data_IF_023326218938
#
_entry.id   IF_023326218938
#
_cell.length_a   1.000
_cell.length_b   1.000
_cell.length_c   1.000
_cell.angle_alpha   90.00
_cell.angle_beta   90.00
_cell.angle_gamma   90.00
#
_symmetry.space_group_name_H-M   'P 1'
#
loop_
_entity.id
_entity.type
_entity.pdbx_description
1 polymer ?
#
# COMPACT_ATOMS: atom_id res chain seq x y z
N UNK A 1 -11.89 47.63 -8.50
CA UNK A 1 -12.52 46.21 -8.28
C UNK A 1 -12.21 45.40 -9.39
N UNK A 2 -12.47 44.14 -8.86
CA UNK A 2 -11.86 43.19 -9.34
C UNK A 2 -12.63 42.95 -10.80
N UNK A 3 -12.05 42.74 -11.59
CA UNK A 3 -12.96 42.65 -13.17
C UNK A 3 -12.52 41.13 -12.81
N UNK A 4 -14.49 40.76 -12.75
CA UNK A 4 -14.52 39.00 -12.59
C UNK A 4 -14.73 38.86 -14.28
N UNK A 5 -15.29 39.55 -15.11
CA UNK A 5 -15.40 39.26 -16.62
C UNK A 5 -14.17 39.77 -17.12
N UNK A 6 -13.70 38.53 -18.26
CA UNK A 6 -12.95 38.40 -19.14
C UNK A 6 -13.14 38.54 -20.31
N UNK A 7 -12.77 39.38 -21.06
CA UNK A 7 -12.73 39.84 -22.62
C UNK A 7 -13.22 38.37 -23.82
N UNK A 8 -12.19 37.63 -23.21
CA UNK A 8 -11.46 36.15 -24.02
C UNK A 8 -11.23 35.32 -23.40
N UNK A 9 -11.70 33.67 -23.38
CA UNK A 9 -11.71 32.68 -23.33
C UNK A 9 -10.46 32.32 -23.13
N UNK A 10 -9.82 32.48 -24.57
CA UNK A 10 -8.26 32.06 -24.62
C UNK A 10 -7.31 33.01 -23.69
N UNK A 11 -8.02 34.25 -23.16
CA UNK A 11 -6.78 34.98 -21.56
C UNK A 11 -7.08 34.27 -20.90
N UNK A 12 -8.61 33.72 -20.57
CA UNK A 12 -9.02 33.14 -19.17
C UNK A 12 -8.04 31.82 -18.77
N UNK A 13 -7.96 30.75 -20.13
CA UNK A 13 -7.44 29.91 -20.16
C UNK A 13 -5.60 30.29 -20.08
N UNK A 14 -5.05 31.27 -20.89
CA UNK A 14 -3.82 31.60 -20.06
C UNK A 14 -3.57 32.10 -18.56
N UNK A 15 -4.39 32.60 -18.37
CA UNK A 15 -4.85 32.92 -16.63
C UNK A 15 -4.30 31.84 -15.72
N UNK A 16 -5.37 30.65 -16.48
CA UNK A 16 -5.20 29.55 -15.22
C UNK A 16 -4.45 28.67 -15.52
N UNK A 17 -3.49 28.55 -16.87
CA UNK A 17 -2.33 27.84 -17.20
C UNK A 17 -0.84 28.31 -16.41
N UNK A 18 -1.21 29.68 -16.27
CA UNK A 18 -0.11 30.46 -14.98
C UNK A 18 0.43 30.69 -13.79
N UNK A 19 -1.41 30.77 -13.28
CA UNK A 19 -1.72 30.52 -11.66
C UNK A 19 -2.75 29.19 -11.45
N UNK A 20 -2.21 28.94 -10.09
CA UNK A 20 -3.11 27.94 -9.38
C UNK A 20 -3.90 28.62 -8.90
N UNK A 21 -4.46 29.70 -8.59
CA UNK A 21 -5.05 29.74 -7.29
C UNK A 21 -6.61 30.73 -8.26
N UNK A 22 -6.77 30.37 -9.61
CA UNK A 22 -7.85 30.71 -10.57
C UNK A 22 -8.39 29.54 -11.07
N UNK A 23 -9.99 30.09 -10.97
CA UNK A 23 -10.96 29.09 -11.55
C UNK A 23 -11.37 30.08 -13.12
N UNK A 24 -12.08 29.53 -14.17
CA UNK A 24 -13.11 30.00 -14.88
C UNK A 24 -14.12 29.06 -15.51
N UNK A 25 -15.19 29.78 -15.58
CA UNK A 25 -16.57 29.13 -15.92
C UNK A 25 -16.97 29.41 -17.40
N UNK A 26 -16.81 28.48 -18.13
CA UNK A 26 -16.80 28.59 -19.95
C UNK A 26 -17.59 27.73 -20.15
N UNK A 27 -18.24 27.58 -21.83
CA UNK A 27 -18.41 26.17 -22.06
C UNK A 27 -17.31 25.03 -22.08
N UNK A 28 -18.08 24.12 -22.13
CA UNK A 28 -16.87 22.85 -21.84
C UNK A 28 -16.46 22.52 -22.97
N UNK A 29 -16.89 22.49 -24.16
CA UNK A 29 -16.23 22.06 -25.37
C UNK A 29 -15.26 23.64 -26.01
N UNK A 30 -15.28 24.45 -26.09
CA UNK A 30 -14.34 26.06 -25.93
C UNK A 30 -13.46 25.59 -25.06
N UNK A 31 -13.73 24.86 -23.75
CA UNK A 31 -12.76 24.51 -22.54
C UNK A 31 -11.84 23.22 -23.16
N UNK A 32 -12.31 22.63 -23.31
CA UNK A 32 -11.61 20.99 -23.82
C UNK A 32 -10.92 21.52 -24.83
N UNK A 33 -11.17 21.79 -25.86
CA UNK A 33 -10.63 22.11 -26.90
C UNK A 33 -9.49 23.43 -26.70
N UNK A 34 -9.47 24.21 -26.10
CA UNK A 34 -8.14 25.41 -25.43
C UNK A 34 -7.13 24.66 -24.48
N UNK A 35 -7.89 23.53 -23.44
CA UNK A 35 -6.74 22.86 -23.20
C UNK A 35 -6.41 21.69 -24.02
N UNK A 36 -6.61 21.11 -24.92
CA UNK A 36 -6.16 20.42 -26.28
C UNK A 36 -5.16 21.30 -26.85
N UNK A 37 -5.24 22.64 -27.07
CA UNK A 37 -4.19 23.51 -27.52
C UNK A 37 -3.30 23.85 -26.91
N UNK A 38 -3.41 24.59 -25.54
CA UNK A 38 -2.22 24.86 -24.98
C UNK A 38 -1.93 24.28 -23.65
N UNK A 39 -1.96 22.60 -23.80
CA UNK A 39 -1.33 21.97 -22.75
C UNK A 39 -2.43 21.64 -21.82
N UNK A 40 -2.69 20.53 -21.36
CA UNK A 40 -3.30 19.95 -20.30
C UNK A 40 -2.16 19.88 -19.20
N UNK A 41 -1.29 20.67 -18.93
CA UNK A 41 -0.57 20.83 -17.63
C UNK A 41 -1.42 22.01 -16.76
N UNK A 42 -1.73 22.01 -15.48
CA UNK A 42 -2.64 22.47 -14.72
C UNK A 42 -3.79 22.65 -14.94
N UNK A 43 -4.33 21.99 -15.70
CA UNK A 43 -5.97 22.11 -16.29
C UNK A 43 -6.69 20.93 -15.36
N UNK A 44 -7.89 21.26 -14.87
CA UNK A 44 -8.90 19.98 -14.76
C UNK A 44 -9.95 20.81 -14.92
N UNK A 45 -10.56 19.92 -15.76
CA UNK A 45 -12.61 20.44 -16.03
C UNK A 45 -13.19 19.82 -15.08
N UNK A 46 -13.60 20.62 -14.70
CA UNK A 46 -15.07 20.19 -13.24
C UNK A 46 -16.29 19.01 -13.98
N UNK A 47 -17.20 18.38 -13.11
CA UNK A 47 -18.35 17.87 -14.01
C UNK A 47 -19.15 19.53 -14.63
N UNK A 48 -20.00 18.52 -15.57
CA UNK A 48 -20.77 19.39 -16.34
C UNK A 48 -22.01 20.53 -15.19
N UNK A 49 -21.96 21.48 -15.01
CA UNK A 49 -22.81 22.16 -14.07
C UNK A 49 -24.46 22.21 -14.85
N UNK A 50 -24.06 22.45 -16.24
CA UNK A 50 -25.56 22.39 -16.88
C UNK A 50 -25.60 21.93 -18.34
N UNK A 51 -26.27 21.36 -18.57
CA UNK A 51 -26.86 20.85 -19.99
C UNK A 51 -27.91 21.76 -20.68
N UNK A 52 -26.78 22.35 -21.71
CA UNK A 52 -26.99 23.13 -22.64
C UNK A 52 -27.28 22.64 -24.26
N UNK A 53 -28.03 23.33 -24.95
CA UNK A 53 -27.85 22.29 -26.32
C UNK A 53 -27.51 23.41 -27.45
N UNK A 54 -26.39 23.52 -27.92
CA UNK A 54 -26.13 24.63 -28.99
C UNK A 54 -27.66 24.67 -30.37
N UNK A 55 -28.10 25.60 -30.49
CA UNK A 55 -28.97 25.79 -31.67
C UNK A 55 -28.38 27.39 -32.29
N UNK A 56 -28.87 27.24 -33.84
CA UNK A 56 -28.51 28.21 -35.08
C UNK A 56 -29.89 28.90 -35.31
N UNK A 57 -29.29 30.47 -34.32
CA UNK A 57 -30.98 31.49 -33.71
C UNK A 57 -31.05 31.93 -35.64
N UNK A 58 -32.10 31.69 -35.94
CA UNK A 58 -32.65 32.29 -37.28
C UNK A 58 -33.98 33.33 -36.47
N UNK A 59 -34.41 33.99 -37.32
CA UNK A 59 -35.29 35.64 -37.65
C UNK A 59 -36.80 35.01 -37.56
N UNK A 60 -37.12 35.46 -36.60
CA UNK A 60 -38.28 35.00 -36.66
C UNK A 60 -39.75 35.83 -38.14
N UNK A 61 -40.04 34.09 -37.98
CA UNK A 61 -41.08 34.05 -39.45
C UNK A 61 -40.19 33.48 -40.49
N UNK A 62 -38.24 33.07 -40.42
CA UNK A 62 -38.18 32.42 -41.54
C UNK A 62 -38.66 31.66 -42.06
N UNK A 63 -38.92 31.19 -43.29
CA UNK A 63 -39.82 30.33 -44.37
C UNK A 63 -38.52 28.77 -44.26
N UNK A 64 -37.43 28.92 -44.23
CA UNK A 64 -36.72 28.09 -44.35
C UNK A 64 -36.01 26.99 -43.00
N UNK A 65 -37.12 27.81 -41.67
CA UNK A 65 -36.58 26.93 -40.19
C UNK A 65 -36.67 25.39 -40.22
N UNK A 66 -37.38 24.86 -40.92
CA UNK A 66 -37.90 23.49 -41.60
C UNK A 66 -37.26 22.93 -42.50
N UNK A 67 -36.18 23.57 -43.67
CA UNK A 67 -35.44 22.95 -44.82
C UNK A 67 -34.12 22.85 -43.46
N UNK A 68 -33.71 23.66 -43.04
CA UNK A 68 -32.63 24.09 -41.79
C UNK A 68 -32.83 22.84 -40.68
N UNK A 69 -33.73 22.72 -40.09
CA UNK A 69 -34.05 21.48 -39.36
C UNK A 69 -33.83 20.04 -40.46
N UNK A 70 -34.23 19.84 -41.06
CA UNK A 70 -34.38 18.48 -41.90
C UNK A 70 -33.06 18.21 -42.06
N UNK A 71 -32.02 19.24 -42.58
CA UNK A 71 -30.93 19.29 -43.38
C UNK A 71 -30.04 19.14 -41.95
N UNK A 72 -29.76 19.45 -40.91
CA UNK A 72 -29.39 19.73 -39.61
C UNK A 72 -29.59 18.31 -38.96
N UNK A 73 -30.89 17.77 -38.76
CA UNK A 73 -31.00 16.08 -38.50
C UNK A 73 -30.11 15.38 -39.82
N UNK A 74 -30.00 15.65 -40.63
CA UNK A 74 -29.78 14.69 -41.78
C UNK A 74 -28.25 14.99 -41.58
N UNK A 75 -27.14 15.69 -41.40
CA UNK A 75 -25.82 16.13 -41.42
C UNK A 75 -25.62 15.39 -39.80
N UNK A 76 -26.63 15.69 -38.83
CA UNK A 76 -26.11 14.77 -37.22
C UNK A 76 -25.87 13.23 -37.51
N UNK A 77 -27.53 12.59 -38.45
CA UNK A 77 -27.69 11.30 -38.38
C UNK A 77 -26.58 11.06 -39.28
N UNK A 78 -25.68 11.75 -40.88
CA UNK A 78 -24.88 10.61 -41.22
C UNK A 78 -23.18 10.84 -40.51
N UNK A 79 -23.45 11.69 -39.11
CA UNK A 79 -22.26 11.48 -38.12
C UNK A 79 -21.14 12.89 -38.83
N UNK A 80 -21.84 13.67 -39.87
CA UNK A 80 -20.78 14.91 -40.45
C UNK A 80 -20.15 15.56 -39.48
N UNK A 81 -21.38 15.85 -38.31
CA UNK A 81 -20.74 17.05 -37.24
C UNK A 81 -19.23 15.87 -36.20
N UNK A 82 -19.95 15.09 -36.46
CA UNK A 82 -18.85 13.66 -35.71
C UNK A 82 -17.66 14.00 -36.01
N UNK A 83 -17.44 13.87 -37.42
CA UNK A 83 -16.24 13.43 -38.25
C UNK A 83 -15.37 14.65 -37.95
N UNK A 84 -16.00 15.56 -38.31
CA UNK A 84 -15.55 17.15 -38.18
C UNK A 84 -14.62 17.60 -37.05
N UNK A 85 -15.39 17.34 -36.12
CA UNK A 85 -15.10 17.25 -34.40
C UNK A 85 -13.50 16.77 -34.37
N UNK A 86 -13.84 15.15 -35.09
CA UNK A 86 -12.74 14.52 -34.85
C UNK A 86 -11.56 14.87 -35.20
N UNK A 87 -12.22 15.00 -36.64
CA UNK A 87 -10.62 15.94 -37.51
C UNK A 87 -9.72 17.11 -36.74
N UNK A 88 -10.91 17.82 -36.61
CA UNK A 88 -10.65 19.35 -36.05
C UNK A 88 -9.26 18.96 -34.70
N UNK A 89 -9.83 17.92 -33.54
CA UNK A 89 -9.05 17.47 -32.71
C UNK A 89 -7.99 16.94 -32.84
N UNK A 90 -7.59 15.90 -34.42
CA UNK A 90 -6.65 15.37 -34.93
C UNK A 90 -5.34 16.75 -35.53
N UNK A 91 -6.30 17.44 -36.07
CA UNK A 91 -5.38 18.66 -36.33
C UNK A 91 -4.31 19.06 -35.54
N UNK A 92 -5.33 19.62 -34.14
CA UNK A 92 -4.64 20.20 -33.19
C UNK A 92 -3.10 19.83 -32.58
N UNK A 93 -3.66 18.21 -32.59
CA UNK A 93 -2.53 17.24 -32.08
C UNK A 93 -1.55 17.13 -33.23
N UNK A 94 -1.25 17.39 -34.25
CA UNK A 94 -0.45 16.85 -35.74
C UNK A 94 -0.04 18.31 -35.28
N UNK A 95 -0.65 19.36 -34.69
CA UNK A 95 0.19 21.12 -35.05
C UNK A 95 1.03 21.47 -33.78
N UNK A 96 0.87 20.45 -32.83
CA UNK A 96 1.13 20.34 -31.20
C UNK A 96 2.40 19.56 -31.75
N UNK A 97 2.11 18.54 -32.49
CA UNK A 97 4.00 17.89 -32.67
C UNK A 97 4.69 18.75 -33.47
N UNK A 98 4.06 19.49 -34.47
CA UNK A 98 4.86 20.14 -35.44
C UNK A 98 5.47 21.29 -34.40
N UNK A 99 5.30 22.10 -33.54
CA UNK A 99 5.60 22.69 -32.41
C UNK A 99 6.15 22.39 -31.68
N UNK A 100 6.21 21.37 -31.37
CA UNK A 100 7.21 20.42 -30.10
C UNK A 100 8.27 20.15 -30.54
N UNK A 101 8.27 19.70 -32.13
CA UNK A 101 9.68 19.55 -32.75
C UNK A 101 10.67 20.46 -33.08
N UNK A 102 9.84 21.67 -33.05
CA UNK A 102 10.26 23.00 -33.75
C UNK A 102 10.95 23.68 -32.42
N UNK A 103 10.66 23.56 -30.97
CA UNK A 103 11.18 24.00 -30.00
C UNK A 103 12.19 22.72 -29.48
N UNK A 104 12.02 21.69 -29.08
CA UNK A 104 13.03 21.15 -29.14
C UNK A 104 14.47 21.44 -29.61
N UNK A 105 14.78 21.41 -30.92
CA UNK A 105 15.49 21.96 -31.75
C UNK A 105 16.57 23.20 -31.18
N UNK A 106 15.85 23.95 -30.08
CA UNK A 106 16.43 25.19 -29.64
C UNK A 106 17.00 25.16 -27.69
N UNK A 107 16.31 23.82 -27.08
CA UNK A 107 16.96 23.84 -26.11
C UNK A 107 17.47 22.04 -25.64
N UNK A 108 18.88 22.13 -26.01
CA UNK A 108 19.49 20.80 -25.42
C UNK A 108 19.17 20.64 -23.69
N UNK A 109 19.25 19.50 -23.81
CA UNK A 109 19.46 18.73 -22.70
C UNK A 109 18.36 18.94 -21.63
N UNK A 110 17.78 17.80 -21.05
CA UNK A 110 17.04 17.36 -20.04
C UNK A 110 15.20 17.68 -19.93
N UNK A 111 14.36 17.31 -21.05
CA UNK A 111 13.13 16.87 -20.69
C UNK A 111 12.63 15.41 -21.67
N UNK A 112 13.04 14.02 -21.17
CA UNK A 112 12.72 13.34 -21.79
C UNK A 112 11.25 12.82 -20.69
N UNK A 113 11.32 13.85 -19.58
CA UNK A 113 10.35 13.08 -18.70
C UNK A 113 8.54 13.56 -19.27
N UNK A 114 8.73 14.79 -19.97
CA UNK A 114 7.26 15.61 -19.76
C UNK A 114 6.53 15.03 -21.62
N UNK A 115 7.15 14.05 -22.67
CA UNK A 115 6.59 13.62 -23.78
C UNK A 115 6.00 12.79 -23.63
N UNK A 116 5.39 12.05 -22.40
CA UNK A 116 4.07 11.01 -22.17
C UNK A 116 2.72 11.87 -21.67
N UNK A 117 3.14 13.01 -21.49
CA UNK A 117 1.41 13.27 -20.86
C UNK A 117 0.58 14.33 -21.62
N UNK A 118 0.94 14.18 -23.16
CA UNK A 118 0.25 15.18 -24.10
C UNK A 118 -0.67 14.30 -24.99
N UNK A 119 -0.65 12.91 -24.91
CA UNK A 119 -1.27 11.91 -25.59
C UNK A 119 -2.10 11.02 -24.18
N UNK A 120 -2.32 11.75 -23.53
CA UNK A 120 -3.43 10.34 -22.49
C UNK A 120 -4.53 10.87 -22.13
N UNK A 121 -5.26 12.11 -23.17
CA UNK A 121 -6.57 12.43 -22.55
C UNK A 121 -7.87 11.45 -23.25
N UNK A 122 -7.48 10.81 -23.90
CA UNK A 122 -8.12 9.65 -25.16
C UNK A 122 -8.42 8.20 -24.86
N UNK A 123 -6.76 7.86 -24.68
CA UNK A 123 -6.67 6.51 -24.66
C UNK A 123 -6.46 5.51 -23.19
N UNK A 124 -6.70 6.23 -22.40
CA UNK A 124 -6.92 5.98 -20.60
C UNK A 124 -7.26 4.87 -20.39
N UNK A 125 -7.95 4.11 -21.23
CA UNK A 125 -8.62 2.76 -20.95
C UNK A 125 -7.62 1.85 -21.18
N UNK A 126 -6.96 1.97 -21.90
CA UNK A 126 -5.79 1.04 -22.38
C UNK A 126 -4.31 1.54 -21.05
N UNK A 127 -4.47 0.48 -19.85
CA UNK A 127 -3.14 -0.01 -19.32
C UNK A 127 -1.87 0.82 -19.04
N UNK A 128 -2.05 1.92 -18.33
CA UNK A 128 -0.96 2.87 -17.74
C UNK A 128 -0.13 2.00 -16.87
N UNK A 129 1.33 1.60 -16.97
CA UNK A 129 1.80 0.85 -16.40
C UNK A 129 1.90 0.89 -15.06
N UNK A 130 1.61 -0.38 -14.26
CA UNK A 130 1.22 -0.17 -12.71
C UNK A 130 2.51 1.06 -12.21
N UNK A 131 2.26 2.53 -11.49
CA UNK A 131 3.21 3.29 -11.03
C UNK A 131 3.25 2.59 -9.46
N UNK A 132 4.88 2.98 -9.24
CA UNK A 132 5.51 2.28 -7.92
C UNK A 132 4.26 3.30 -6.97
N UNK A 133 3.84 4.08 -7.19
CA UNK A 133 3.09 4.95 -6.32
C UNK A 133 2.28 3.99 -5.51
N UNK A 134 1.13 3.42 -6.72
CA UNK A 134 0.27 2.67 -6.84
C UNK A 134 0.37 1.48 -5.75
N UNK A 135 1.86 0.63 -5.78
CA UNK A 135 1.96 -0.48 -5.18
C UNK A 135 2.76 -0.07 -3.82
N UNK A 136 3.07 1.07 -3.43
CA UNK A 136 3.38 1.56 -2.33
C UNK A 136 2.66 1.21 -1.09
N UNK A 137 1.22 1.28 -0.86
CA UNK A 137 1.03 0.43 0.36
C UNK A 137 0.82 -1.19 0.45
N UNK A 138 1.15 -2.18 -0.81
CA UNK A 138 1.42 -3.26 -0.83
C UNK A 138 2.61 -3.56 -0.62
N UNK A 139 3.94 -2.61 -0.64
CA UNK A 139 5.37 -2.52 -0.01
C UNK A 139 4.77 -2.35 1.91
N UNK A 140 4.31 -1.15 1.92
CA UNK A 140 3.96 -1.03 3.39
C UNK A 140 3.52 -2.42 4.25
N UNK A 141 2.54 -2.91 3.86
CA UNK A 141 1.83 -4.11 4.14
C UNK A 141 2.86 -4.90 4.34
N UNK A 142 3.50 -5.58 3.25
CA UNK A 142 5.01 -6.57 3.12
C UNK A 142 5.88 -6.26 4.67
N UNK A 143 6.43 -5.16 4.91
CA UNK A 143 7.46 -4.49 5.83
C UNK A 143 6.74 -4.74 6.82
N UNK A 144 5.40 -4.61 7.43
CA UNK A 144 4.86 -4.46 8.53
C UNK A 144 4.25 -5.91 8.76
N UNK A 145 3.76 -6.70 7.91
CA UNK A 145 3.54 -8.45 8.11
C UNK A 145 4.81 -8.89 8.48
N UNK A 146 5.93 -8.51 7.25
CA UNK A 146 7.37 -9.45 8.00
C UNK A 146 7.61 -8.84 9.58
N UNK A 147 7.93 -7.50 9.90
CA UNK A 147 7.63 -7.38 11.19
C UNK A 147 7.15 -8.09 11.98
N UNK A 148 5.83 -7.80 11.97
CA UNK A 148 4.54 -8.83 12.77
C UNK A 148 5.60 -10.31 13.10
N UNK A 149 5.31 -10.78 12.07
CA UNK A 149 6.08 -12.22 11.90
C UNK A 149 7.31 -12.48 12.88
N UNK A 150 8.01 -11.80 12.47
CA UNK A 150 9.20 -11.54 13.48
C UNK A 150 9.07 -11.71 14.69
N UNK A 151 7.63 -10.66 15.34
CA UNK A 151 7.54 -10.38 16.72
C UNK A 151 7.00 -11.60 17.10
N UNK A 152 6.23 -12.17 16.82
CA UNK A 152 5.40 -13.39 17.24
C UNK A 152 6.36 -14.60 16.86
N UNK A 153 7.47 -14.90 16.48
CA UNK A 153 8.23 -15.79 16.33
C UNK A 153 9.10 -15.25 17.88
N UNK A 154 9.52 -14.18 17.89
CA UNK A 154 10.70 -13.84 19.19
C UNK A 154 9.53 -14.49 20.61
N UNK A 155 8.03 -14.04 19.94
CA UNK A 155 7.46 -14.45 21.01
C UNK A 155 7.29 -15.48 21.11
N UNK A 156 7.16 -16.74 20.54
CA UNK A 156 7.23 -17.78 21.02
C UNK A 156 8.32 -18.75 21.64
N UNK A 157 9.73 -18.36 20.86
CA UNK A 157 10.83 -18.26 21.42
C UNK A 157 11.52 -18.53 22.88
N UNK A 158 10.43 -17.45 23.33
CA UNK A 158 10.61 -16.78 24.70
C UNK A 158 9.52 -17.51 25.90
N UNK A 159 8.66 -17.96 25.03
CA UNK A 159 7.56 -18.88 25.66
C UNK A 159 8.12 -20.09 25.57
N UNK A 160 8.69 -20.68 24.57
CA UNK A 160 9.62 -21.77 24.59
C UNK A 160 10.60 -21.91 25.83
N UNK A 161 11.20 -21.20 25.65
CA UNK A 161 13.00 -21.11 26.24
C UNK A 161 12.26 -21.42 28.34
N UNK A 162 11.06 -20.04 28.38
CA UNK A 162 10.52 -19.71 29.51
C UNK A 162 9.72 -21.57 30.06
N UNK A 163 9.17 -22.07 29.07
CA UNK A 163 8.27 -23.54 29.36
C UNK A 163 9.70 -24.47 29.68
N UNK A 164 10.81 -24.24 29.04
CA UNK A 164 12.11 -25.59 28.97
C UNK A 164 12.51 -25.08 29.78
N UNK A 165 12.47 -23.66 30.68
CA UNK A 165 13.37 -23.71 32.04
C UNK A 165 12.39 -23.84 33.10
N UNK A 166 10.78 -23.46 32.63
CA UNK A 166 10.18 -24.30 33.71
C UNK A 166 10.17 -25.82 34.40
N UNK A 167 10.17 -26.53 32.95
CA UNK A 167 10.21 -28.19 32.95
C UNK A 167 11.77 -28.48 33.83
N UNK A 168 12.99 -27.56 33.20
CA UNK A 168 14.09 -28.11 33.79
C UNK A 168 14.43 -27.82 35.67
N UNK A 169 13.48 -26.85 36.11
CA UNK A 169 13.50 -26.27 37.03
C UNK A 169 12.63 -27.41 38.16
N UNK A 170 11.68 -27.69 37.39
CA UNK A 170 10.58 -29.20 38.20
C UNK A 170 11.65 -30.13 38.06
N UNK A 171 12.01 -31.11 37.26
CA UNK A 171 13.25 -32.14 37.08
C UNK A 171 14.31 -31.91 38.11
N UNK A 172 14.62 -30.89 37.97
CA UNK A 172 16.09 -30.61 39.18
C UNK A 172 15.45 -30.37 40.10
N UNK A 173 14.41 -30.14 41.01
CA UNK A 173 13.54 -30.66 42.47
C UNK A 173 12.98 -31.91 42.49
N UNK A 174 12.76 -32.87 41.74
CA UNK A 174 12.30 -33.69 41.46
C UNK A 174 13.57 -34.88 41.75
N UNK A 175 14.82 -34.46 41.48
CA UNK A 175 15.77 -35.16 40.91
C UNK A 175 16.91 -35.08 42.89
N UNK A 176 16.41 -34.16 43.64
CA UNK A 176 17.36 -33.42 44.82
C UNK A 176 16.42 -34.34 45.60
N UNK A 177 15.22 -34.09 45.70
CA UNK A 177 13.84 -35.08 46.57
C UNK A 177 14.04 -36.57 46.49
N UNK A 178 14.34 -37.25 45.21
CA UNK A 178 14.71 -38.48 45.16
C UNK A 178 16.19 -38.80 45.50
N UNK A 179 16.93 -38.03 45.84
CA UNK A 179 18.56 -38.24 45.91
C UNK A 179 18.59 -37.76 47.59
N UNK A 180 17.62 -37.04 48.20
CA UNK A 180 17.59 -36.95 49.87
C UNK A 180 17.08 -38.14 50.39
N UNK A 181 15.86 -38.86 49.46
CA UNK A 181 15.34 -40.31 50.16
C UNK A 181 16.15 -40.94 49.85
N UNK A 182 16.92 -41.41 49.08
CA UNK A 182 18.13 -42.47 48.44
C UNK A 182 18.95 -42.25 49.96
N UNK A 183 19.13 -40.60 49.98
CA UNK A 183 20.74 -40.90 51.39
C UNK A 183 20.50 -41.25 52.71
N UNK A 184 18.78 -41.04 52.98
CA UNK A 184 18.04 -41.04 54.11
C UNK A 184 17.79 -42.75 54.13
N UNK A 185 17.32 -43.40 53.03
CA UNK A 185 17.28 -44.83 53.38
C UNK A 185 18.54 -45.34 53.65
N UNK A 186 19.71 -44.93 52.41
CA UNK A 186 21.08 -46.10 53.00
C UNK A 186 21.53 -45.37 54.31
N UNK A 187 21.30 -43.89 54.96
CA UNK A 187 21.71 -43.75 56.15
C UNK A 187 20.98 -44.84 57.45
N UNK A 188 19.74 -45.13 57.05
CA UNK A 188 18.91 -46.12 57.88
C UNK A 188 19.85 -47.60 58.02
N UNK A 189 19.88 -47.90 56.77
CA UNK A 189 20.37 -49.57 56.52
C UNK A 189 21.85 -49.18 57.18
N UNK A 190 22.64 -48.15 56.88
CA UNK A 190 24.16 -48.51 57.30
C UNK A 190 24.30 -48.00 59.37
N UNK A 191 22.77 -47.83 59.75
CA UNK A 191 22.35 -47.53 60.79
C UNK A 191 22.14 -49.28 61.91
N UNK A 192 21.23 -49.85 60.76
CA UNK A 192 20.76 -51.16 61.09
C UNK A 192 21.89 -51.72 61.36
N UNK A 193 22.42 -51.86 60.30
CA UNK A 193 24.20 -53.03 59.84
C UNK A 193 24.85 -52.25 60.87
N UNK A 194 25.44 -51.57 61.77
CA UNK A 194 26.13 -51.01 62.66
C UNK A 194 25.53 -51.43 64.06
N UNK A 195 24.24 -51.02 64.26
CA UNK A 195 23.25 -51.76 65.54
C UNK A 195 23.94 -53.59 65.48
N UNK A 196 23.25 -53.80 64.79
CA UNK A 196 23.38 -55.34 64.51
C UNK A 196 25.14 -55.48 64.96
N UNK A 197 25.83 -55.28 64.07
CA UNK A 197 27.42 -55.79 63.70
C UNK A 197 28.01 -55.22 65.44
N UNK A 198 27.20 -53.99 66.76
CA UNK A 198 27.07 -54.28 67.70
C UNK A 198 26.84 -55.08 68.83
N UNK A 199 25.30 -55.61 68.46
CA UNK A 199 25.26 -56.33 69.23
C UNK A 199 26.14 -57.84 68.67
N UNK A 200 26.50 -57.80 67.79
CA UNK A 200 26.90 -59.49 67.53
C UNK A 200 28.56 -59.39 68.52
N UNK A 201 29.06 -57.95 67.99
CA UNK A 201 30.12 -58.11 69.03
C UNK A 201 29.92 -58.43 70.63
N UNK A 202 29.02 -57.46 71.21
CA UNK A 202 28.67 -57.98 72.75
C UNK A 202 28.43 -58.91 73.14
N UNK A 203 27.80 -60.10 71.75
CA UNK A 203 27.59 -61.09 72.11
C UNK A 203 28.58 -62.15 72.28
N UNK A 204 29.27 -61.55 71.09
CA UNK A 204 30.12 -62.40 71.30
C UNK A 204 31.78 -62.38 72.62
N UNK A 205 31.63 -61.00 72.86
CA UNK A 205 32.35 -60.93 74.02
C UNK A 205 32.02 -61.87 75.43
N UNK A 206 30.30 -61.73 75.33
CA UNK A 206 29.82 -62.18 76.50
C UNK A 206 29.75 -64.27 76.63
N UNK A 207 30.15 -64.19 75.21
CA UNK A 207 30.25 -65.77 75.06
C UNK A 207 31.66 -66.13 75.51
N UNK A 208 32.33 -65.29 75.05
CA UNK A 208 34.30 -65.33 75.89
C UNK A 208 34.72 -65.08 76.67
N UNK A 209 34.04 -64.40 77.72
CA UNK A 209 33.60 -63.94 78.73
C UNK A 209 33.47 -65.21 79.74
N UNK A 210 31.87 -66.22 79.08
CA UNK A 210 31.46 -67.12 79.67
C UNK A 210 32.40 -68.27 79.74
N UNK A 211 33.32 -68.78 78.43
CA UNK A 211 33.73 -69.29 78.29
C UNK A 211 35.68 -69.94 79.60
N UNK A 212 35.93 -68.58 79.58
CA UNK A 212 37.02 -68.02 80.77
C UNK A 212 36.47 -68.45 81.79
N UNK A 213 35.60 -68.18 82.26
CA UNK A 213 34.65 -68.59 84.27
C UNK A 213 34.65 -70.03 84.05
N UNK A 214 34.99 -70.66 82.79
CA UNK A 214 35.00 -72.73 82.83
C UNK A 214 36.42 -73.01 83.02
N UNK A 215 37.47 -72.34 83.03
CA UNK A 215 38.91 -72.54 82.74
C UNK A 215 39.86 -72.17 84.30
N UNK A 216 39.08 -72.14 85.09
CA UNK A 216 39.39 -71.97 86.60
C UNK A 216 39.39 -73.15 87.35
#
# INVERSE_FOLDING_TARGET
QSHFLLESVEDGVKLVKNSRNKAMIAGRETLFFDIQRFGASNFHLSEKLNTAYSAIALQLGCPYIEEFNKILMAIFEAGIITKMTENEYENLGRQKEVTSESENDLIGGNKKENRRAAKVSEDNEKLQPISLKMLQGTFYLLCMGNIFSGLILVAEILVYKHRKKYIRKKRKNRCVYLKKMKNCIVSRVTHCANSIRRAYRRAMNEAFIATLEYLE
#
